data_IF_457631533161
#
_entry.id   IF_457631533161
#
_cell.length_a   1.000
_cell.length_b   1.000
_cell.length_c   1.000
_cell.angle_alpha   90.00
_cell.angle_beta   90.00
_cell.angle_gamma   90.00
#
_symmetry.space_group_name_H-M   'P 1'
#
loop_
_entity.id
_entity.type
_entity.pdbx_description
1 polymer ?
#
# COMPACT_ATOMS: atom_id res chain seq x y z
N UNK A 1 -56.89 -21.48 15.47
CA UNK A 1 -55.48 -21.58 14.95
C UNK A 1 -55.38 -20.61 14.04
N UNK A 2 -54.04 -19.60 14.61
CA UNK A 2 -53.75 -18.55 14.14
C UNK A 2 -51.98 -19.44 12.96
N UNK A 3 -52.32 -19.37 11.76
CA UNK A 3 -51.54 -19.51 10.73
C UNK A 3 -50.77 -18.10 10.60
N UNK A 4 -48.96 -18.69 11.58
CA UNK A 4 -48.53 -17.39 11.09
C UNK A 4 -47.91 -17.73 9.45
N UNK A 5 -48.15 -16.54 8.71
CA UNK A 5 -47.69 -16.33 7.59
C UNK A 5 -46.21 -16.15 7.66
N UNK A 6 -45.61 -16.82 7.63
CA UNK A 6 -44.04 -16.88 7.22
C UNK A 6 -43.38 -16.35 6.02
N UNK A 7 -43.11 -15.26 6.39
CA UNK A 7 -42.39 -14.47 5.68
C UNK A 7 -41.64 -14.88 4.48
N UNK A 8 -41.74 -14.56 3.12
CA UNK A 8 -41.15 -15.24 2.18
C UNK A 8 -39.18 -14.36 2.60
N UNK A 9 -38.23 -15.40 2.52
CA UNK A 9 -36.76 -15.03 3.46
C UNK A 9 -36.90 -13.67 2.50
N UNK A 10 -36.08 -12.67 2.24
CA UNK A 10 -36.36 -11.94 1.71
C UNK A 10 -35.14 -12.40 0.32
N UNK A 11 -35.10 -12.52 -0.54
CA UNK A 11 -33.62 -13.03 -1.37
C UNK A 11 -32.80 -11.87 -1.16
N UNK A 12 -31.35 -12.37 -0.90
CA UNK A 12 -30.39 -11.78 -0.27
C UNK A 12 -29.52 -11.21 -1.64
N UNK A 13 -28.98 -9.94 -1.52
CA UNK A 13 -28.86 -9.43 -2.57
C UNK A 13 -27.46 -10.04 -2.44
N UNK A 14 -27.12 -10.22 -4.22
CA UNK A 14 -25.57 -11.53 -4.15
C UNK A 14 -24.70 -9.75 -5.09
N UNK A 15 -23.40 -10.38 -3.85
CA UNK A 15 -22.08 -9.21 -4.19
C UNK A 15 -21.18 -10.10 -4.45
N UNK A 16 -20.65 -9.88 -5.73
CA UNK A 16 -19.45 -10.71 -6.57
C UNK A 16 -18.06 -9.64 -5.93
N UNK A 17 -17.01 -9.86 -5.18
CA UNK A 17 -15.76 -9.73 -5.58
C UNK A 17 -14.42 -10.21 -5.98
N UNK A 18 -13.82 -9.90 -6.78
CA UNK A 18 -13.15 -10.10 -8.02
C UNK A 18 -11.72 -9.47 -7.39
N UNK A 19 -10.76 -10.34 -7.20
CA UNK A 19 -9.27 -10.68 -6.55
C UNK A 19 -9.49 -10.44 -4.62
N UNK A 20 -8.27 -11.33 -3.92
CA UNK A 20 -8.70 -11.74 -2.84
C UNK A 20 -6.95 -11.37 -2.08
N UNK A 21 -6.92 -10.09 -2.25
CA UNK A 21 -6.06 -9.64 -1.69
C UNK A 21 -6.33 -8.62 -0.94
N UNK A 22 -5.67 -7.67 0.19
CA UNK A 22 -6.43 -6.65 1.58
C UNK A 22 -7.92 -6.65 1.12
N UNK A 23 -7.54 -5.31 -0.12
CA UNK A 23 -8.92 -4.72 -0.12
C UNK A 23 -10.06 -5.85 -0.89
N UNK A 24 -9.88 -6.74 -1.34
CA UNK A 24 -11.29 -7.62 -1.40
C UNK A 24 -11.62 -8.06 -0.46
N UNK A 25 -10.60 -9.22 0.68
CA UNK A 25 -10.99 -9.56 2.10
C UNK A 25 -11.20 -8.59 2.49
N UNK A 26 -11.27 -7.82 2.74
CA UNK A 26 -11.87 -6.72 3.95
C UNK A 26 -13.10 -5.96 3.34
N UNK A 27 -13.25 -5.86 2.03
CA UNK A 27 -14.96 -6.11 1.46
C UNK A 27 -15.80 -6.59 1.89
N UNK A 28 -15.42 -8.19 1.62
CA UNK A 28 -15.96 -9.74 2.58
C UNK A 28 -16.17 -9.61 3.61
N UNK A 29 -15.49 -9.36 4.23
CA UNK A 29 -15.97 -8.93 5.47
C UNK A 29 -16.61 -7.67 5.98
N UNK A 30 -16.77 -6.65 5.83
CA UNK A 30 -17.39 -5.40 6.14
C UNK A 30 -19.03 -6.16 5.46
N UNK A 31 -19.00 -6.72 4.55
CA UNK A 31 -20.20 -7.01 3.47
C UNK A 31 -20.81 -8.19 4.41
N UNK A 32 -20.20 -8.85 4.79
CA UNK A 32 -20.59 -10.36 5.68
C UNK A 32 -21.38 -9.62 6.81
N UNK A 33 -21.25 -8.95 7.40
CA UNK A 33 -21.58 -7.74 8.88
C UNK A 33 -23.34 -7.56 8.34
N UNK A 34 -23.55 -7.49 7.14
CA UNK A 34 -25.26 -7.47 6.65
C UNK A 34 -26.00 -8.18 6.30
N UNK A 35 -26.71 -8.81 6.78
CA UNK A 35 -27.75 -9.98 6.59
C UNK A 35 -28.35 -10.13 5.47
N UNK A 36 -28.66 -8.97 4.86
CA UNK A 36 -29.33 -8.99 3.83
C UNK A 36 -28.51 -9.33 2.81
N UNK A 37 -27.14 -9.23 2.92
CA UNK A 37 -26.05 -9.71 1.44
C UNK A 37 -25.54 -11.23 1.45
N UNK A 38 -25.67 -11.85 0.23
CA UNK A 38 -24.61 -12.82 0.16
C UNK A 38 -23.01 -12.15 -0.22
N UNK A 39 -21.90 -12.81 -0.34
CA UNK A 39 -20.77 -12.37 -0.61
C UNK A 39 -20.33 -13.51 -1.58
N UNK A 40 -19.83 -13.48 -2.70
CA UNK A 40 -19.11 -14.53 -3.13
C UNK A 40 -17.56 -14.12 -3.70
N UNK A 41 -16.24 -14.52 -3.19
CA UNK A 41 -15.55 -14.20 -3.65
C UNK A 41 -14.54 -15.13 -4.79
N UNK A 42 -14.01 -14.35 -5.91
CA UNK A 42 -13.16 -14.78 -7.08
C UNK A 42 -11.45 -14.74 -6.50
N UNK A 43 -11.09 -15.83 -6.91
CA UNK A 43 -9.50 -15.35 -6.83
C UNK A 43 -8.76 -16.74 -7.57
N UNK A 44 -7.99 -15.48 -8.47
CA UNK A 44 -7.34 -16.56 -9.51
C UNK A 44 -6.22 -17.37 -9.20
N UNK A 45 -5.49 -17.11 -7.98
CA UNK A 45 -4.53 -18.14 -7.44
C UNK A 45 -5.01 -18.83 -6.26
N UNK A 46 -3.86 -19.70 -6.70
CA UNK A 46 -4.52 -20.96 -5.19
C UNK A 46 -4.27 -20.26 -3.87
N UNK A 47 -4.08 -19.43 -3.60
CA UNK A 47 -3.92 -18.52 -2.27
C UNK A 47 -4.97 -17.61 -2.17
N UNK A 48 -4.80 -16.71 -0.75
CA UNK A 48 -5.55 -15.29 -0.20
C UNK A 48 -4.44 -14.53 -0.26
N UNK A 49 -4.45 -13.26 -0.26
CA UNK A 49 -3.55 -12.51 0.40
C UNK A 49 -3.26 -11.19 -0.64
N UNK A 50 -2.73 -12.13 -1.96
CA UNK A 50 -2.39 -10.81 -3.03
C UNK A 50 -0.73 -10.45 -2.58
N UNK A 51 -0.62 -8.93 -2.32
CA UNK A 51 0.49 -8.92 -1.56
C UNK A 51 1.10 -9.08 0.11
N UNK A 52 -0.14 -9.43 0.63
CA UNK A 52 0.03 -10.08 1.93
C UNK A 52 0.51 -11.74 1.73
N UNK A 53 1.95 -11.84 1.85
CA UNK A 53 2.60 -12.85 1.28
C UNK A 53 3.65 -12.91 2.34
N UNK A 54 3.67 -14.21 3.29
CA UNK A 54 4.22 -14.87 4.40
C UNK A 54 5.07 -16.42 3.80
N UNK A 55 6.37 -16.14 3.54
CA UNK A 55 6.75 -17.32 2.89
C UNK A 55 7.44 -18.13 4.60
N UNK A 56 7.39 -19.79 4.78
CA UNK A 56 7.64 -20.03 5.83
C UNK A 56 8.99 -20.55 5.62
N UNK A 57 9.78 -20.67 6.71
CA UNK A 57 11.18 -20.85 6.35
C UNK A 57 11.91 -21.51 7.36
N UNK A 58 12.77 -22.77 6.68
CA UNK A 58 13.63 -23.65 8.31
C UNK A 58 14.76 -23.21 8.57
N UNK A 59 14.77 -22.40 9.75
CA UNK A 59 16.13 -22.06 10.14
C UNK A 59 16.60 -22.66 11.54
N UNK A 60 18.10 -23.21 10.96
CA UNK A 60 18.00 -24.33 12.66
C UNK A 60 17.34 -24.70 13.33
N UNK A 61 16.29 -25.61 12.62
CA UNK A 61 15.31 -26.60 13.18
C UNK A 61 14.10 -25.77 13.22
N UNK A 62 13.72 -24.25 13.00
CA UNK A 62 12.82 -23.79 13.87
C UNK A 62 11.91 -23.14 12.59
N UNK A 63 10.95 -22.91 11.96
CA UNK A 63 9.88 -22.31 11.79
C UNK A 63 10.57 -20.76 11.38
N UNK A 64 10.39 -19.71 10.96
CA UNK A 64 10.48 -18.84 10.64
C UNK A 64 9.52 -17.87 9.64
N UNK A 65 8.69 -17.35 9.60
CA UNK A 65 7.67 -16.47 9.14
C UNK A 65 8.32 -15.32 8.46
N UNK A 66 8.89 -14.76 7.07
CA UNK A 66 8.93 -13.94 6.70
C UNK A 66 8.22 -13.29 5.59
N UNK A 67 8.34 -12.25 5.83
CA UNK A 67 7.22 -11.52 5.18
C UNK A 67 7.50 -11.05 3.45
N UNK A 68 7.14 -11.22 2.54
CA UNK A 68 7.69 -10.67 1.15
C UNK A 68 6.94 -9.65 0.44
N UNK A 69 5.99 -9.35 0.75
CA UNK A 69 5.23 -8.28 -0.03
C UNK A 69 4.96 -6.84 1.19
N UNK A 70 4.56 -7.09 1.81
CA UNK A 70 3.35 -6.07 2.79
C UNK A 70 4.38 -6.65 4.21
N UNK A 71 4.75 -5.43 4.82
CA UNK A 71 5.50 -5.94 5.77
C UNK A 71 5.62 -5.50 7.24
N UNK A 72 5.10 -3.92 7.05
CA UNK A 72 5.05 -2.77 7.80
C UNK A 72 3.91 -2.21 7.49
N UNK A 73 3.26 -1.72 8.94
CA UNK A 73 2.38 -0.27 9.42
C UNK A 73 2.85 0.51 10.46
N UNK A 74 1.79 1.57 10.42
CA UNK A 74 2.55 2.21 11.48
C UNK A 74 0.93 2.79 12.26
N UNK A 75 1.32 3.46 13.86
CA UNK A 75 0.52 3.73 14.31
C UNK A 75 -0.84 5.39 14.17
N UNK A 76 -0.03 5.72 13.33
CA UNK A 76 -0.42 7.17 12.88
C UNK A 76 -1.34 7.12 11.38
N UNK A 77 -0.69 6.25 10.33
CA UNK A 77 -0.91 6.53 8.97
C UNK A 77 -2.00 5.13 8.73
N UNK A 78 -2.20 4.38 9.85
CA UNK A 78 -2.82 3.44 9.39
C UNK A 78 -4.15 2.91 10.25
N UNK A 79 -5.17 4.08 10.17
CA UNK A 79 -6.31 3.31 10.94
C UNK A 79 -6.81 3.39 10.85
N UNK A 80 -7.87 2.43 9.81
CA UNK A 80 -8.88 1.72 9.31
C UNK A 80 -7.66 0.47 9.35
N UNK A 81 -6.67 0.10 9.00
CA UNK A 81 -5.75 -1.44 9.14
C UNK A 81 -5.72 -1.53 10.53
N UNK A 82 -5.52 -1.06 11.45
CA UNK A 82 -5.24 -0.96 12.66
C UNK A 82 -6.69 -1.41 13.28
N UNK A 83 -7.47 -0.75 13.03
CA UNK A 83 -9.19 -0.80 13.71
C UNK A 83 -9.65 -2.32 13.35
N UNK A 84 -9.09 -3.09 11.91
CA UNK A 84 -9.18 -4.23 11.31
C UNK A 84 -8.60 -5.56 12.63
N UNK A 85 -7.08 -5.01 12.29
CA UNK A 85 -6.82 -6.01 13.56
C UNK A 85 -7.02 -6.06 14.71
N UNK A 86 -7.62 -4.95 15.31
CA UNK A 86 -8.16 -5.05 16.46
C UNK A 86 -9.41 -5.61 16.64
N UNK A 87 -10.53 -5.72 15.47
CA UNK A 87 -11.71 -6.35 15.41
C UNK A 87 -11.17 -7.65 15.66
N UNK A 88 -10.63 -7.92 14.66
CA UNK A 88 -9.95 -9.49 14.55
C UNK A 88 -9.25 -10.17 15.54
N UNK A 89 -8.69 -9.67 16.48
CA UNK A 89 -8.11 -9.89 17.56
C UNK A 89 -6.68 -10.35 17.24
N UNK A 90 -5.70 -9.60 15.90
CA UNK A 90 -4.47 -9.76 15.46
C UNK A 90 -3.65 -8.95 16.43
N UNK A 91 -2.74 -9.24 17.13
CA UNK A 91 -1.11 -9.11 17.57
C UNK A 91 -0.60 -8.66 16.48
N UNK A 92 0.00 -7.15 16.81
CA UNK A 92 1.23 -6.43 16.35
C UNK A 92 2.22 -6.34 17.70
N UNK A 93 3.41 -6.24 16.89
CA UNK A 93 4.82 -6.11 17.73
C UNK A 93 5.48 -4.47 16.75
N UNK A 94 6.23 -4.12 17.58
CA UNK A 94 7.11 -2.81 17.66
C UNK A 94 8.25 -2.98 16.29
N UNK A 95 8.15 -2.60 15.54
CA UNK A 95 9.03 -2.72 14.42
C UNK A 95 10.28 -1.48 14.34
N UNK A 96 11.83 -1.79 14.19
CA UNK A 96 12.29 -0.49 14.12
C UNK A 96 12.55 -0.14 12.75
N UNK A 97 12.37 0.99 12.31
CA UNK A 97 12.33 1.85 10.62
C UNK A 97 13.35 2.37 10.82
N UNK A 98 14.60 1.85 10.06
CA UNK A 98 15.45 2.64 9.36
C UNK A 98 15.71 2.27 8.04
N UNK A 99 16.89 3.57 7.37
CA UNK A 99 17.35 3.62 6.46
C UNK A 99 18.80 4.10 5.74
N UNK A 100 18.98 3.32 5.11
CA UNK A 100 20.71 3.33 4.92
C UNK A 100 21.01 3.91 3.11
N UNK A 101 21.68 4.53 2.70
CA UNK A 101 21.92 3.86 1.20
C UNK A 101 23.26 4.05 1.13
N UNK A 102 23.99 3.47 -0.21
CA UNK A 102 25.03 2.92 -0.39
C UNK A 102 25.60 2.90 -2.07
N UNK A 103 26.28 4.04 -2.28
CA UNK A 103 26.78 4.26 -3.83
C UNK A 103 27.94 3.96 -4.33
N UNK A 104 28.13 2.60 -5.07
CA UNK A 104 29.25 2.14 -5.70
C UNK A 104 30.48 3.08 -6.26
N UNK A 105 29.67 3.93 -7.15
CA UNK A 105 30.31 4.51 -8.30
C UNK A 105 31.14 5.81 -6.83
N UNK A 106 30.15 7.00 -6.34
CA UNK A 106 30.80 7.38 -5.16
C UNK A 106 31.17 7.38 -4.28
N UNK A 107 31.36 5.85 -3.95
CA UNK A 107 32.02 5.12 -2.52
C UNK A 107 30.98 5.95 -1.26
N UNK A 108 29.79 6.36 -0.99
CA UNK A 108 29.23 6.54 -0.15
C UNK A 108 28.56 5.69 0.22
N UNK A 109 28.44 5.62 2.03
CA UNK A 109 27.80 4.50 2.74
C UNK A 109 27.32 5.09 3.99
N UNK A 110 25.98 5.35 4.30
CA UNK A 110 25.32 6.36 5.51
C UNK A 110 23.86 5.78 5.74
N UNK A 111 23.66 5.78 6.60
CA UNK A 111 22.44 5.72 7.20
C UNK A 111 21.54 6.42 8.23
N UNK A 112 20.31 7.22 8.32
CA UNK A 112 19.73 7.77 8.73
C UNK A 112 19.47 7.57 9.99
N UNK A 113 19.88 6.38 11.19
CA UNK A 113 19.48 6.62 12.10
C UNK A 113 20.06 7.54 13.61
N UNK A 114 20.76 7.90 12.99
CA UNK A 114 21.80 8.95 14.39
C UNK A 114 22.77 9.56 13.55
N UNK A 115 23.28 10.31 14.54
CA UNK A 115 24.91 10.95 13.71
C UNK A 115 25.91 10.24 13.80
N UNK A 116 26.02 8.74 14.72
CA UNK A 116 27.10 8.05 14.15
C UNK A 116 26.89 6.91 13.27
N UNK A 117 25.74 6.64 12.62
CA UNK A 117 25.43 6.07 11.61
C UNK A 117 25.68 7.00 9.73
N UNK A 118 24.91 8.20 10.48
CA UNK A 118 25.02 9.08 9.13
C UNK A 118 26.22 9.35 9.41
N UNK A 119 27.39 9.89 9.89
CA UNK A 119 28.91 9.52 10.25
C UNK A 119 29.43 8.10 10.08
N UNK A 120 29.28 7.13 9.56
CA UNK A 120 29.74 5.90 9.71
C UNK A 120 31.02 6.06 8.82
N UNK A 121 31.30 6.70 7.63
CA UNK A 121 32.30 6.56 7.16
C UNK A 121 32.65 8.22 7.33
N UNK A 122 34.28 8.05 8.03
CA UNK A 122 34.22 9.38 9.31
C UNK A 122 35.06 10.35 8.40
N UNK A 123 35.06 9.91 6.30
CA UNK A 123 35.25 11.07 5.49
C UNK A 123 34.45 11.86 5.31
N UNK A 124 33.10 11.64 5.53
CA UNK A 124 31.91 12.23 5.03
C UNK A 124 32.04 13.56 5.90
N UNK A 125 32.47 13.42 7.23
CA UNK A 125 32.72 14.83 8.59
C UNK A 125 33.19 15.94 7.66
N UNK A 126 33.85 15.86 6.34
CA UNK A 126 35.00 16.54 5.90
C UNK A 126 34.66 16.89 4.66
N UNK A 127 33.45 16.06 3.87
CA UNK A 127 33.29 16.14 2.70
C UNK A 127 32.01 17.28 2.00
N UNK A 128 32.59 18.20 1.41
CA UNK A 128 31.60 19.38 1.12
C UNK A 128 29.97 18.98 0.47
N UNK A 129 30.18 17.50 -0.44
CA UNK A 129 29.24 17.12 -0.96
C UNK A 129 28.45 16.29 0.05
N UNK A 130 29.08 15.46 0.79
CA UNK A 130 27.97 15.22 1.82
C UNK A 130 27.55 15.90 2.85
N UNK A 131 28.07 16.95 3.23
CA UNK A 131 27.51 18.24 3.81
C UNK A 131 26.78 19.05 3.32
N UNK A 132 26.32 19.57 1.97
CA UNK A 132 25.44 19.69 1.15
C UNK A 132 24.60 19.07 1.26
N UNK A 133 24.81 18.02 0.94
CA UNK A 133 22.94 17.22 1.03
C UNK A 133 22.32 17.43 2.60
N UNK A 134 22.98 17.05 3.84
CA UNK A 134 22.59 16.99 5.25
C UNK A 134 21.85 18.21 4.95
N UNK A 135 22.93 19.67 4.46
CA UNK A 135 22.41 20.91 4.90
C UNK A 135 20.91 20.84 3.85
N UNK A 136 20.85 20.27 2.48
CA UNK A 136 19.68 20.27 2.16
C UNK A 136 18.22 19.81 2.30
N UNK A 137 18.82 18.57 3.36
CA UNK A 137 17.85 17.93 3.89
C UNK A 137 16.94 18.41 4.80
N UNK A 138 17.78 19.57 5.61
CA UNK A 138 17.36 20.14 7.27
C UNK A 138 16.37 21.09 6.58
N UNK A 139 17.12 21.83 4.76
CA UNK A 139 16.36 23.14 4.60
C UNK A 139 14.55 22.62 4.08
N UNK A 140 14.59 21.51 2.80
CA UNK A 140 13.80 20.65 1.94
C UNK A 140 12.66 20.63 3.57
N UNK A 141 13.38 20.24 4.68
CA UNK A 141 12.54 19.69 5.79
C UNK A 141 11.36 21.18 6.63
N UNK A 142 12.40 22.08 6.66
CA UNK A 142 11.91 23.11 7.25
C UNK A 142 10.93 24.24 6.57
N UNK A 143 11.33 24.02 5.18
CA UNK A 143 11.05 25.14 3.98
C UNK A 143 10.13 24.95 3.08
N UNK A 144 9.44 23.22 2.84
CA UNK A 144 8.83 23.15 1.41
C UNK A 144 7.38 23.53 1.75
N UNK A 145 7.12 22.85 3.11
CA UNK A 145 5.49 23.22 3.39
C UNK A 145 5.10 24.99 3.67
N UNK A 146 5.89 25.72 3.61
CA UNK A 146 5.75 26.96 3.93
C UNK A 146 5.16 27.59 2.36
N UNK A 147 6.88 26.98 1.61
CA UNK A 147 6.41 27.50 0.68
C UNK A 147 5.65 27.08 -0.61
N UNK A 148 4.64 25.67 -0.51
CA UNK A 148 3.51 25.34 -0.72
C UNK A 148 2.35 26.41 -0.37
N UNK A 149 1.98 26.61 0.98
CA UNK A 149 1.34 27.74 1.57
C UNK A 149 1.45 28.96 1.00
N UNK A 150 2.66 30.10 0.82
CA UNK A 150 3.01 30.96 -0.04
C UNK A 150 2.61 31.05 -1.15
N UNK A 151 2.79 30.09 -2.14
CA UNK A 151 3.00 29.99 -3.50
C UNK A 151 1.92 28.80 -4.18
N UNK A 152 0.99 29.01 -4.22
CA UNK A 152 -0.03 27.87 -4.63
C UNK A 152 -0.13 27.67 -6.29
N UNK A 153 0.57 28.53 -7.18
CA UNK A 153 1.25 27.81 -8.18
C UNK A 153 1.76 26.50 -8.03
N UNK A 154 2.45 26.37 -7.14
CA UNK A 154 3.28 25.00 -6.78
C UNK A 154 2.73 23.78 -6.30
N UNK A 155 1.07 23.50 -6.18
CA UNK A 155 0.54 22.74 -6.55
C UNK A 155 0.57 21.70 -7.45
N UNK A 156 1.20 22.74 -8.60
CA UNK A 156 1.21 22.06 -9.88
C UNK A 156 2.08 21.43 -10.24
N UNK A 157 3.16 21.92 -9.65
CA UNK A 157 4.76 21.47 -9.75
C UNK A 157 4.79 20.44 -9.75
N UNK A 158 6.23 19.76 -10.67
CA UNK A 158 7.14 18.49 -10.12
C UNK A 158 8.19 18.77 -8.70
N UNK A 159 8.47 17.72 -8.25
CA UNK A 159 9.55 17.49 -7.23
C UNK A 159 10.63 18.72 -8.07
N UNK A 160 11.05 17.93 -8.89
CA UNK A 160 12.37 17.78 -10.24
C UNK A 160 12.68 19.22 -10.10
N UNK A 161 11.20 20.29 -10.80
CA UNK A 161 10.89 21.55 -11.19
C UNK A 161 10.99 22.24 -9.26
N UNK A 162 10.67 21.72 -8.61
CA UNK A 162 10.86 22.60 -7.11
C UNK A 162 12.46 22.55 -6.99
N UNK A 163 12.91 21.26 -6.62
CA UNK A 163 14.66 21.16 -6.36
C UNK A 163 14.72 22.23 -7.53
N UNK A 164 14.84 22.15 -8.53
CA UNK A 164 15.56 23.23 -9.53
C UNK A 164 15.08 24.15 -9.37
N UNK A 165 14.30 25.21 -9.18
CA UNK A 165 13.93 26.52 -8.84
C UNK A 165 14.15 26.82 -7.09
N UNK A 166 14.63 26.45 -6.69
CA UNK A 166 14.78 26.78 -4.90
C UNK A 166 16.60 26.34 -4.92
N UNK A 167 16.80 25.65 -5.89
CA UNK A 167 18.97 25.62 -6.17
C UNK A 167 19.43 24.71 -4.72
N UNK A 168 18.34 23.48 -4.93
CA UNK A 168 18.73 22.20 -3.84
C UNK A 168 20.26 21.43 -4.94
N UNK A 169 20.88 20.84 -3.82
CA UNK A 169 22.30 20.43 -4.65
C UNK A 169 22.00 18.70 -4.92
N UNK A 170 22.62 18.59 -5.90
CA UNK A 170 22.45 16.97 -6.94
C UNK A 170 22.65 15.91 -5.70
N UNK A 171 23.45 16.26 -4.98
CA UNK A 171 23.83 15.28 -3.53
C UNK A 171 22.49 15.06 -3.03
N UNK A 172 21.50 16.24 -2.78
CA UNK A 172 20.72 15.87 -2.15
C UNK A 172 19.45 15.09 -2.97
N UNK A 173 19.73 15.47 -4.08
CA UNK A 173 18.44 14.42 -4.74
C UNK A 173 18.72 13.24 -5.43
N UNK A 174 20.36 13.00 -5.44
CA UNK A 174 20.38 11.65 -5.82
C UNK A 174 21.09 10.94 -4.43
N UNK A 175 21.64 10.95 -3.38
CA UNK A 175 21.50 10.60 -2.43
C UNK A 175 20.87 10.42 -1.36
N UNK A 176 19.89 11.04 -1.24
CA UNK A 176 18.59 10.94 0.19
C UNK A 176 17.29 11.05 -0.56
N UNK A 177 16.83 12.01 -1.52
CA UNK A 177 15.22 12.35 -1.78
C UNK A 177 14.91 11.11 -2.84
N UNK A 178 15.61 10.67 -4.00
CA UNK A 178 15.74 9.48 -4.95
C UNK A 178 14.96 8.59 -4.52
N UNK A 179 16.76 7.79 -3.71
CA UNK A 179 16.71 7.08 -2.73
C UNK A 179 15.47 6.26 -2.30
N UNK A 180 14.98 7.69 -1.27
CA UNK A 180 13.53 7.31 -0.26
C UNK A 180 12.72 7.10 -0.89
N UNK A 181 12.22 8.18 -1.96
CA UNK A 181 10.86 8.02 -2.68
C UNK A 181 10.69 6.73 -3.87
N UNK A 182 11.82 6.42 -4.69
CA UNK A 182 12.07 5.55 -4.99
C UNK A 182 12.04 3.73 -3.93
N UNK A 183 12.15 3.64 -2.81
CA UNK A 183 12.06 3.33 -2.07
C UNK A 183 10.99 2.69 -1.66
N UNK A 184 10.18 3.63 -1.48
CA UNK A 184 8.63 3.81 -0.94
C UNK A 184 7.65 3.55 -1.89
N UNK A 185 8.01 3.46 -3.33
CA UNK A 185 6.63 3.71 -4.48
C UNK A 185 7.52 2.41 -5.84
N UNK A 186 8.82 2.21 -5.47
CA UNK A 186 9.61 1.25 -6.85
C UNK A 186 9.87 1.86 -7.77
N UNK A 187 9.67 3.27 -7.73
CA UNK A 187 9.91 4.25 -9.10
C UNK A 187 11.60 4.75 -9.52
N UNK A 188 11.61 4.60 -10.64
CA UNK A 188 12.83 5.50 -11.11
C UNK A 188 13.34 6.91 -10.68
N UNK A 189 14.38 7.23 -11.39
CA UNK A 189 14.63 8.73 -11.06
C UNK A 189 13.72 9.83 -11.81
N UNK A 190 13.35 9.31 -12.97
CA UNK A 190 12.84 10.34 -14.17
C UNK A 190 11.33 10.52 -13.53
N UNK A 191 10.90 9.68 -13.35
CA UNK A 191 9.31 9.39 -12.68
C UNK A 191 9.29 9.42 -11.25
N UNK A 192 10.12 9.46 -10.12
CA UNK A 192 10.90 10.65 -9.07
C UNK A 192 10.48 11.81 -8.67
N UNK A 193 11.60 12.79 -10.43
CA UNK A 193 11.43 13.50 -10.78
C UNK A 193 10.35 14.51 -10.84
N UNK A 194 9.56 13.65 -11.45
CA UNK A 194 8.03 14.13 -12.90
C UNK A 194 7.21 14.14 -11.57
N UNK A 195 7.38 13.27 -10.56
CA UNK A 195 6.30 12.82 -8.92
C UNK A 195 5.75 14.32 -8.64
N UNK A 196 4.07 14.95 -8.16
CA UNK A 196 3.25 15.70 -8.07
C UNK A 196 3.97 16.33 -6.85
N UNK A 197 4.62 17.53 -6.99
CA UNK A 197 4.94 18.20 -5.59
C UNK A 197 4.32 17.85 -4.23
N UNK A 198 3.05 18.27 -4.44
CA UNK A 198 2.07 18.20 -3.23
C UNK A 198 1.64 16.89 -2.64
N UNK A 199 1.83 16.19 -3.48
CA UNK A 199 1.14 14.82 -2.92
C UNK A 199 2.66 14.21 -2.27
N UNK A 200 3.48 13.92 -3.17
CA UNK A 200 4.87 13.86 -2.85
C UNK A 200 5.08 14.39 -0.88
N UNK A 201 5.28 15.79 -0.41
CA UNK A 201 5.25 16.78 0.97
C UNK A 201 4.06 16.21 1.33
N UNK A 202 2.95 16.30 1.11
CA UNK A 202 1.76 15.42 1.90
C UNK A 202 2.00 13.88 2.33
N UNK A 203 2.41 13.43 2.00
CA UNK A 203 2.89 12.02 2.21
C UNK A 203 4.42 11.45 3.36
N UNK A 204 4.95 12.65 2.99
CA UNK A 204 6.43 12.50 3.79
C UNK A 204 5.74 12.62 5.27
N UNK A 205 5.11 14.07 5.19
CA UNK A 205 4.56 14.84 6.01
C UNK A 205 3.70 13.96 6.84
N UNK A 206 2.76 13.17 6.39
CA UNK A 206 1.94 12.10 7.29
C UNK A 206 2.75 10.83 7.85
N UNK A 207 4.09 10.36 7.45
CA UNK A 207 4.43 9.56 7.80
C UNK A 207 6.03 10.15 8.45
N UNK A 208 5.94 11.32 9.11
CA UNK A 208 6.71 11.88 9.71
C UNK A 208 8.30 11.78 9.10
N UNK A 209 8.41 12.03 7.97
CA UNK A 209 9.54 11.67 7.17
C UNK A 209 10.23 12.91 7.07
N UNK A 210 9.15 14.31 7.19
CA UNK A 210 10.12 15.77 7.27
C UNK A 210 10.40 16.20 8.37
N UNK A 211 10.27 15.11 9.80
CA UNK A 211 10.64 15.92 11.01
C UNK A 211 11.95 14.43 12.10
N UNK A 212 12.66 15.53 12.39
CA UNK A 212 13.35 14.58 12.92
C UNK A 212 12.87 13.71 14.29
N UNK A 213 12.62 14.83 14.78
CA UNK A 213 11.32 13.98 16.38
C UNK A 213 10.00 14.01 16.01
N UNK A 214 9.50 12.90 16.67
CA UNK A 214 7.67 12.75 16.50
C UNK A 214 7.13 12.27 15.20
N UNK A 215 8.42 10.97 14.47
CA UNK A 215 8.21 9.96 14.28
C UNK A 215 7.33 8.99 14.89
N UNK A 216 6.50 8.28 13.70
CA UNK A 216 5.16 7.32 13.96
C UNK A 216 5.90 5.78 14.65
N UNK A 217 5.17 5.21 15.40
CA UNK A 217 5.73 3.86 15.44
C UNK A 217 5.86 3.31 14.61
N UNK A 218 6.25 2.26 13.92
CA UNK A 218 6.31 1.23 13.10
C UNK A 218 6.14 0.32 13.46
N UNK A 219 5.44 -0.91 12.85
CA UNK A 219 5.14 -2.20 13.54
C UNK A 219 4.77 -3.20 12.67
N UNK A 220 5.05 -4.24 12.85
CA UNK A 220 5.01 -5.84 11.63
C UNK A 220 4.06 -6.80 12.77
N UNK A 221 2.95 -7.48 11.87
CA UNK A 221 2.38 -8.14 12.58
C UNK A 221 2.75 -9.48 12.84
N UNK A 222 2.42 -9.78 14.16
CA UNK A 222 3.18 -11.33 15.10
C UNK A 222 2.73 -12.10 14.16
N UNK A 223 3.43 -13.37 13.92
CA UNK A 223 3.52 -14.69 13.22
C UNK A 223 4.05 -14.21 11.29
N UNK A 224 3.69 -12.99 11.16
CA UNK A 224 3.82 -12.48 9.78
C UNK A 224 2.55 -11.88 9.51
N UNK A 225 2.63 -11.27 8.16
CA UNK A 225 1.72 -10.61 7.62
C UNK A 225 0.24 -11.22 7.42
N UNK A 226 0.19 -12.74 7.23
CA UNK A 226 -0.59 -13.85 6.66
C UNK A 226 -1.45 -14.49 7.64
N UNK A 227 -0.54 -13.88 9.11
CA UNK A 227 -1.30 -13.99 10.48
C UNK A 227 -3.45 -13.62 10.64
N UNK A 228 -3.65 -12.88 10.05
CA UNK A 228 -4.95 -12.05 9.95
C UNK A 228 -6.30 -12.79 8.84
N UNK A 229 -4.97 -13.46 7.54
CA UNK A 229 -5.96 -13.76 6.55
C UNK A 229 -7.00 -14.84 7.23
N UNK A 230 -7.09 -15.44 8.12
CA UNK A 230 -7.91 -16.83 8.81
C UNK A 230 -9.04 -16.20 8.95
N UNK A 231 -8.87 -15.11 10.27
CA UNK A 231 -9.94 -14.41 10.88
C UNK A 231 -10.67 -13.26 10.19
N UNK A 232 -9.90 -12.82 8.93
CA UNK A 232 -10.91 -11.78 8.13
C UNK A 232 -11.42 -12.53 7.21
N UNK A 233 -10.84 -13.66 6.96
CA UNK A 233 -12.08 -14.82 6.24
C UNK A 233 -13.34 -15.20 6.82
N UNK A 234 -13.05 -15.46 7.94
CA UNK A 234 -13.70 -16.77 8.65
C UNK A 234 -15.77 -16.07 8.55
N UNK A 235 -16.13 -15.37 8.11
CA UNK A 235 -17.48 -14.67 7.93
C UNK A 235 -18.15 -15.56 6.84
N UNK A 236 -17.33 -15.28 5.69
CA UNK A 236 -17.66 -16.03 4.52
C UNK A 236 -16.77 -17.14 3.66
N UNK A 237 -15.73 -17.72 4.53
CA UNK A 237 -14.93 -18.91 3.76
C UNK A 237 -15.56 -19.90 2.73
N UNK A 238 -16.57 -20.10 3.08
CA UNK A 238 -17.80 -21.36 1.98
C UNK A 238 -18.02 -20.03 0.89
N UNK A 239 -18.00 -19.31 0.46
CA UNK A 239 -17.99 -18.43 -0.41
C UNK A 239 -16.53 -17.68 -1.51
N UNK A 240 -15.64 -18.11 -0.72
CA UNK A 240 -14.46 -18.27 -1.50
C UNK A 240 -13.93 -19.23 -2.23
N UNK A 241 -13.65 -18.65 -3.88
CA UNK A 241 -13.44 -19.70 -4.82
C UNK A 241 -11.87 -18.95 -5.11
N UNK A 242 -11.11 -19.74 -4.87
CA UNK A 242 -9.50 -20.04 -5.14
C UNK A 242 -9.59 -20.94 -6.68
N UNK A 243 -8.19 -20.37 -7.13
CA UNK A 243 -8.29 -21.23 -8.70
C UNK A 243 -8.92 -20.89 -9.87
N UNK A 244 -9.99 -19.35 -9.33
CA UNK A 244 -11.08 -19.37 -9.80
C UNK A 244 -10.82 -17.87 -10.76
N UNK A 245 -10.17 -18.12 -11.90
CA UNK A 245 -9.90 -16.49 -12.28
C UNK A 245 -11.21 -16.16 -13.01
N UNK A 246 -11.67 -14.90 -12.93
CA UNK A 246 -12.90 -14.22 -13.72
C UNK A 246 -12.53 -13.43 -15.51
N UNK A 247 -13.23 -14.29 -16.09
CA UNK A 247 -12.64 -14.17 -17.56
C UNK A 247 -13.22 -12.80 -18.40
N UNK A 248 -14.67 -12.25 -17.44
CA UNK A 248 -15.02 -10.98 -17.99
C UNK A 248 -16.01 -11.19 -16.94
N UNK A 249 -16.68 -9.47 -17.35
CA UNK A 249 -17.95 -8.98 -16.45
C UNK A 249 -18.61 -8.04 -17.39
N UNK A 250 -19.73 -8.61 -17.37
CA UNK A 250 -20.63 -7.30 -18.48
C UNK A 250 -21.68 -7.10 -17.85
N UNK A 251 -22.10 -5.72 -17.59
CA UNK A 251 -23.59 -5.05 -16.80
C UNK A 251 -24.37 -5.11 -17.61
N UNK A 252 -25.70 -4.19 -17.19
CA UNK A 252 -26.79 -4.14 -17.63
C UNK A 252 -27.32 -5.37 -18.34
N UNK A 253 -27.70 -6.19 -17.55
CA UNK A 253 -28.02 -7.75 -18.38
C UNK A 253 -29.68 -8.05 -17.21
N UNK A 254 -30.62 -7.92 -18.30
CA UNK A 254 -31.75 -8.37 -17.65
C UNK A 254 -31.91 -9.77 -17.42
N UNK A 255 -31.74 -10.56 -16.17
CA UNK A 255 -31.88 -11.74 -15.83
C UNK A 255 -33.06 -12.03 -14.67
N UNK A 256 -34.13 -12.77 -15.03
CA UNK A 256 -35.05 -12.74 -14.22
C UNK A 256 -36.01 -11.36 -13.70
N UNK A 257 -35.91 -10.98 -14.24
CA UNK A 257 -36.51 -9.72 -14.67
C UNK A 257 -36.02 -8.27 -14.08
N UNK A 258 -34.58 -8.40 -13.79
CA UNK A 258 -33.69 -7.54 -12.53
C UNK A 258 -32.84 -6.94 -13.68
N UNK A 259 -32.11 -5.90 -13.69
CA UNK A 259 -30.87 -5.73 -14.27
C UNK A 259 -30.05 -6.60 -13.24
N UNK A 260 -29.17 -7.05 -13.58
CA UNK A 260 -27.77 -7.99 -12.95
C UNK A 260 -26.29 -7.31 -13.19
N UNK A 261 -25.53 -7.64 -13.15
CA UNK A 261 -24.44 -8.07 -13.45
C UNK A 261 -23.97 -9.61 -13.86
N UNK A 262 -23.21 -9.53 -14.94
CA UNK A 262 -22.73 -11.36 -15.35
C UNK A 262 -21.00 -10.90 -14.82
N UNK A 263 -20.85 -12.61 -14.48
CA UNK A 263 -19.58 -12.72 -13.86
C UNK A 263 -19.58 -13.82 -14.58
N UNK A 264 -18.42 -14.06 -15.71
CA UNK A 264 -17.79 -15.38 -15.93
C UNK A 264 -16.53 -15.54 -15.98
N UNK A 265 -16.32 -16.95 -15.28
CA UNK A 265 -15.08 -17.45 -14.72
C UNK A 265 -15.53 -19.08 -15.55
N UNK A 266 -14.40 -20.09 -14.98
CA UNK A 266 -14.18 -21.15 -15.58
C UNK A 266 -15.73 -22.07 -14.96
N UNK A 267 -16.37 -21.56 -13.91
CA UNK A 267 -17.26 -22.13 -13.54
C UNK A 267 -18.96 -22.15 -14.66
N UNK A 268 -18.62 -21.19 -15.15
CA UNK A 268 -19.73 -20.11 -16.36
C UNK A 268 -20.31 -19.56 -16.08
N UNK A 269 -21.30 -19.07 -16.07
CA UNK A 269 -21.51 -17.42 -16.14
C UNK A 269 -22.83 -17.59 -14.73
N UNK A 270 -22.52 -16.46 -13.81
CA UNK A 270 -23.36 -16.09 -12.65
C UNK A 270 -23.44 -15.10 -12.47
N UNK A 271 -24.77 -14.58 -11.87
CA UNK A 271 -25.78 -13.31 -11.77
C UNK A 271 -25.30 -12.62 -10.61
N UNK A 272 -25.15 -11.76 -10.42
CA UNK A 272 -24.77 -10.68 -8.92
C UNK A 272 -25.84 -9.56 -9.17
N UNK A 273 -26.76 -8.35 -8.03
CA UNK A 273 -26.91 -7.62 -7.99
C UNK A 273 -25.53 -6.54 -7.97
N UNK A 274 -24.40 -6.79 -7.60
CA UNK A 274 -23.23 -6.10 -7.74
C UNK A 274 -21.76 -6.43 -7.44
N UNK A 275 -21.20 -5.98 -8.46
CA UNK A 275 -19.39 -6.49 -8.23
C UNK A 275 -18.58 -5.66 -7.84
N UNK A 276 -17.96 -5.93 -6.95
CA UNK A 276 -16.78 -5.22 -6.55
C UNK A 276 -15.17 -5.98 -7.30
N UNK A 277 -14.60 -4.62 -7.82
CA UNK A 277 -13.40 -5.45 -8.78
C UNK A 277 -12.24 -4.89 -7.41
N UNK A 278 -11.66 -5.50 -6.37
CA UNK A 278 -10.82 -5.42 -5.89
C UNK A 278 -9.25 -5.99 -6.50
N UNK A 279 -9.00 -5.59 -7.84
CA UNK A 279 -7.70 -6.13 -8.69
C UNK A 279 -6.95 -4.66 -8.78
N UNK A 280 -6.30 -5.31 -9.44
CA UNK A 280 -5.49 -3.70 -10.38
C UNK A 280 -6.79 -2.97 -11.41
N UNK A 281 -6.22 -1.58 -11.16
CA UNK A 281 -6.85 -1.27 -12.78
C UNK A 281 -6.76 -1.55 -13.88
N UNK A 282 -5.76 -1.66 -14.16
CA UNK A 282 -5.22 -2.71 -15.51
C UNK A 282 -5.90 -3.87 -16.09
N UNK A 283 -6.62 -5.05 -14.68
CA UNK A 283 -6.59 -5.66 -14.71
C UNK A 283 -8.69 -5.66 -14.77
N UNK A 284 -8.98 -5.01 -14.05
CA UNK A 284 -10.37 -4.40 -13.66
C UNK A 284 -10.89 -4.20 -15.10
N UNK A 285 -10.27 -3.47 -15.88
CA UNK A 285 -10.36 -2.62 -17.09
C UNK A 285 -10.50 -3.93 -18.27
N UNK A 286 -9.19 -4.69 -17.86
CA UNK A 286 -9.44 -6.26 -19.24
C UNK A 286 -10.63 -6.68 -18.95
N UNK A 287 -10.98 -7.15 -17.73
CA UNK A 287 -12.62 -7.60 -16.73
C UNK A 287 -13.84 -7.37 -17.96
N UNK A 288 -13.89 -6.00 -17.59
CA UNK A 288 -14.89 -5.33 -17.42
C UNK A 288 -15.57 -4.93 -19.30
N UNK A 289 -16.01 -6.16 -19.56
CA UNK A 289 -16.43 -5.94 -21.52
C UNK A 289 -17.21 -4.91 -21.71
N UNK A 290 -17.92 -4.10 -21.13
CA UNK A 290 -19.09 -3.08 -21.43
C UNK A 290 -18.14 -1.77 -20.54
N UNK A 291 -16.70 -1.57 -20.71
CA UNK A 291 -16.41 -0.21 -20.28
C UNK A 291 -17.09 1.09 -20.97
N UNK A 292 -17.22 2.03 -20.64
CA UNK A 292 -17.30 3.38 -21.14
C UNK A 292 -16.20 3.88 -21.44
N UNK A 293 -15.85 4.86 -22.07
CA UNK A 293 -14.81 5.25 -22.75
C UNK A 293 -13.89 6.33 -21.44
N UNK A 294 -15.12 6.84 -20.59
CA UNK A 294 -14.39 7.56 -19.19
C UNK A 294 -13.65 6.08 -17.96
N UNK A 295 -14.64 5.26 -18.22
CA UNK A 295 -13.93 4.09 -17.40
C UNK A 295 -12.67 3.90 -18.31
N UNK A 296 -12.74 3.51 -19.00
CA UNK A 296 -11.47 3.24 -19.78
C UNK A 296 -10.31 4.16 -19.65
N UNK A 297 -10.41 5.70 -20.11
CA UNK A 297 -9.69 6.84 -19.47
C UNK A 297 -9.01 6.67 -18.61
N UNK A 298 -9.82 6.11 -17.18
CA UNK A 298 -9.49 6.59 -16.13
C UNK A 298 -8.88 5.27 -15.39
N UNK A 299 -9.10 3.83 -15.97
CA UNK A 299 -8.89 2.36 -15.63
C UNK A 299 -7.08 2.37 -16.23
N UNK A 300 -7.20 3.26 -17.36
CA UNK A 300 -5.83 2.94 -18.06
C UNK A 300 -4.72 4.34 -17.32
N UNK A 301 -5.56 5.30 -16.96
CA UNK A 301 -4.71 6.34 -16.47
C UNK A 301 -3.40 5.91 -15.45
N UNK A 302 -3.28 4.94 -14.71
CA UNK A 302 -2.72 3.84 -13.42
C UNK A 302 -1.94 3.27 -14.34
N UNK A 303 -0.35 3.60 -14.18
CA UNK A 303 0.33 2.42 -14.79
C UNK A 303 0.99 1.83 -13.52
N UNK A 304 1.55 0.44 -14.08
CA UNK A 304 2.16 -0.33 -12.90
C UNK A 304 3.46 -0.80 -13.32
N UNK A 305 4.52 -0.47 -12.32
CA UNK A 305 5.82 -0.92 -12.37
C UNK A 305 5.73 -2.39 -11.53
N UNK A 306 6.28 -3.30 -12.61
CA UNK A 306 6.51 -4.81 -12.33
C UNK A 306 8.11 -4.87 -11.34
N UNK A 307 8.11 -5.32 -10.23
CA UNK A 307 9.41 -5.60 -9.53
C UNK A 307 9.76 -7.17 -9.17
N UNK A 308 10.62 -7.44 -9.35
CA UNK A 308 11.34 -8.55 -8.83
C UNK A 308 11.56 -8.63 -7.29
N UNK A 309 11.45 -9.73 -6.88
CA UNK A 309 11.05 -9.83 -5.82
C UNK A 309 11.51 -10.86 -5.46
N UNK A 310 13.17 -11.43 -4.34
CA UNK A 310 14.16 -12.26 -4.02
C UNK A 310 14.30 -12.20 -2.29
N UNK A 311 13.21 -13.48 -1.78
CA UNK A 311 13.91 -14.35 -0.41
C UNK A 311 14.84 -14.65 -0.35
N UNK A 312 16.31 -14.22 0.18
CA UNK A 312 18.01 -15.13 0.39
C UNK A 312 18.23 -14.56 1.78
N UNK A 313 19.53 -14.52 1.43
CA UNK A 313 20.37 -14.67 3.01
C UNK A 313 21.91 -14.31 2.42
N UNK A 314 22.00 -13.50 1.27
CA UNK A 314 23.67 -13.42 0.70
C UNK A 314 23.57 -11.61 1.33
N UNK A 315 24.46 -11.87 2.13
CA UNK A 315 24.63 -10.09 2.81
C UNK A 315 25.18 -9.22 2.34
N UNK A 316 25.92 -9.97 0.89
CA UNK A 316 27.04 -9.06 -0.19
C UNK A 316 26.09 -7.84 -0.65
N UNK A 317 24.49 -8.01 -0.87
CA UNK A 317 23.85 -7.23 -1.54
C UNK A 317 23.71 -5.53 -0.34
N UNK A 318 24.27 -6.13 0.82
CA UNK A 318 24.29 -4.80 1.88
C UNK A 318 25.14 -4.27 2.06
N UNK A 319 25.14 -3.07 2.56
CA UNK A 319 26.20 -2.10 2.77
C UNK A 319 27.23 -3.04 3.77
N UNK A 320 28.93 -2.39 2.58
CA UNK A 320 29.94 -2.97 3.36
C UNK A 320 30.29 -2.75 4.64
N UNK A 321 29.90 -1.42 5.03
CA UNK A 321 30.23 -1.05 6.51
C UNK A 321 29.05 -1.68 7.08
N UNK A 322 28.49 -2.75 8.17
CA UNK A 322 27.69 -3.50 8.77
C UNK A 322 27.20 -1.93 9.93
N UNK A 323 27.94 -1.28 10.32
CA UNK A 323 27.41 -0.25 11.29
C UNK A 323 26.12 0.82 10.28
N UNK A 324 26.03 0.72 8.97
CA UNK A 324 25.11 1.14 8.26
C UNK A 324 24.04 0.37 7.89
N UNK A 325 23.72 -0.80 8.36
CA UNK A 325 22.90 -1.67 8.25
C UNK A 325 21.58 -1.20 8.45
N UNK A 326 20.56 -1.34 7.83
CA UNK A 326 18.99 -0.41 8.07
C UNK A 326 18.11 -1.82 8.19
N UNK A 327 17.24 -1.66 8.39
CA UNK A 327 16.07 -2.35 7.80
C UNK A 327 15.76 -2.14 6.41
N UNK A 328 15.87 -0.97 5.65
CA UNK A 328 16.02 -0.22 4.16
C UNK A 328 16.88 -0.18 3.71
N UNK A 329 17.40 -0.54 3.14
CA UNK A 329 19.07 -0.13 2.45
C UNK A 329 18.71 -0.60 0.99
N UNK A 330 19.13 0.89 0.59
CA UNK A 330 19.34 1.15 -1.19
C UNK A 330 20.43 1.05 -1.47
N UNK A 331 20.97 0.76 -2.81
CA UNK A 331 21.97 0.53 -3.56
C UNK A 331 21.45 1.25 -4.48
N UNK A 332 22.61 2.21 -5.16
CA UNK A 332 22.76 3.07 -6.18
C UNK A 332 23.91 2.43 -6.98
N UNK A 333 23.60 3.04 -7.98
CA UNK A 333 24.57 2.45 -9.09
C UNK A 333 24.86 1.07 -9.84
N UNK A 334 24.00 0.26 -8.82
CA UNK A 334 24.21 -1.74 -8.58
C UNK A 334 23.04 -2.30 -9.97
N UNK A 335 23.12 -1.82 -10.26
CA UNK A 335 21.51 -2.55 -11.15
C UNK A 335 21.30 -2.10 -12.65
N UNK A 336 21.39 -3.22 -13.71
CA UNK A 336 21.19 -3.10 -15.25
C UNK A 336 19.38 -2.77 -15.39
N UNK A 337 18.56 -2.25 -14.26
CA UNK A 337 17.73 -1.76 -14.23
C UNK A 337 17.63 -0.61 -13.85
N UNK A 338 16.84 0.17 -14.42
CA UNK A 338 16.40 1.80 -14.24
C UNK A 338 15.40 1.66 -12.90
N UNK A 339 14.79 0.82 -12.00
CA UNK A 339 14.20 0.23 -11.10
C UNK A 339 15.66 0.62 -9.91
N UNK A 340 14.83 0.99 -8.59
CA UNK A 340 15.83 0.86 -7.19
C UNK A 340 16.16 -0.34 -7.12
N UNK A 341 17.55 -0.57 -6.98
CA UNK A 341 17.79 -1.98 -6.05
C UNK A 341 17.51 -1.47 -4.24
N UNK A 342 17.01 -2.55 -3.98
CA UNK A 342 16.17 -2.28 -2.95
C UNK A 342 16.68 -3.42 -2.14
N UNK A 343 16.53 -3.60 -0.63
CA UNK A 343 17.35 -5.00 0.32
C UNK A 343 16.73 -4.47 1.30
N UNK A 344 14.90 -5.46 2.40
CA UNK A 344 14.86 -4.95 3.33
C UNK A 344 16.17 -6.38 4.26
N UNK A 345 16.87 -5.77 5.51
CA UNK A 345 17.16 -6.75 5.82
C UNK A 345 16.10 -7.10 7.10
N UNK A 346 15.70 -8.17 7.40
CA UNK A 346 14.13 -8.92 7.52
C UNK A 346 14.33 -8.95 9.57
N UNK A 347 16.24 -9.53 9.58
CA UNK A 347 16.27 -9.57 10.51
C UNK A 347 16.25 -8.25 11.70
N UNK A 348 16.75 -7.19 11.23
CA UNK A 348 16.51 -5.85 11.90
C UNK A 348 14.38 -5.89 11.84
N UNK A 349 13.87 -5.92 10.84
CA UNK A 349 13.03 -5.78 10.24
C UNK A 349 11.34 -6.19 10.85
N UNK A 350 11.96 -7.55 10.86
CA UNK A 350 10.99 -8.41 11.38
C UNK A 350 11.47 -9.03 13.03
N UNK A 351 12.57 -8.50 13.35
CA UNK A 351 13.37 -9.47 14.76
C UNK A 351 13.42 -10.45 14.10
N UNK A 352 13.94 -10.79 12.97
CA UNK A 352 13.99 -12.69 13.45
C UNK A 352 15.10 -13.01 14.29
N UNK A 353 15.01 -14.29 14.52
CA UNK A 353 15.92 -15.25 15.44
C UNK A 353 16.93 -15.90 14.79
N UNK A 354 17.78 -15.24 14.10
CA UNK A 354 18.52 -16.31 13.37
C UNK A 354 19.40 -16.12 13.18
N UNK A 355 20.46 -16.90 13.00
CA UNK A 355 22.31 -16.83 12.39
C UNK A 355 22.30 -16.48 11.24
N UNK A 356 21.40 -16.87 10.26
CA UNK A 356 21.26 -16.12 8.72
C UNK A 356 21.05 -14.64 9.06
N UNK A 357 21.41 -14.08 8.32
CA UNK A 357 20.89 -12.56 7.54
C UNK A 357 19.81 -12.88 6.42
N UNK A 358 18.64 -12.68 7.08
CA UNK A 358 17.41 -13.08 5.62
C UNK A 358 17.39 -12.01 4.99
N UNK A 359 17.16 -11.11 3.47
CA UNK A 359 16.86 -10.13 3.13
C UNK A 359 15.52 -10.75 2.26
N UNK A 360 15.25 -9.25 2.27
CA UNK A 360 14.03 -9.58 0.91
C UNK A 360 14.37 -8.66 0.03
N UNK A 361 14.90 -8.79 -1.21
CA UNK A 361 15.84 -8.24 -2.60
C UNK A 361 14.95 -7.54 -3.64
N UNK A 362 14.70 -6.47 -3.92
CA UNK A 362 13.96 -5.68 -5.31
C UNK A 362 15.09 -5.79 -6.19
N UNK A 363 14.76 -5.94 -7.60
CA UNK A 363 15.44 -5.59 -8.63
C UNK A 363 17.02 -6.07 -9.12
N UNK A 364 17.65 -6.65 -8.20
CA UNK A 364 19.02 -7.24 -8.05
C UNK A 364 19.39 -8.60 -8.05
N UNK A 365 18.38 -9.41 -8.80
CA UNK A 365 18.22 -10.54 -7.98
C UNK A 365 19.71 -11.36 -9.18
N UNK A 366 20.45 -10.82 -10.22
CA UNK A 366 21.88 -10.86 -10.47
C UNK A 366 23.20 -10.80 -9.51
N UNK A 367 22.55 -10.01 -9.00
CA UNK A 367 23.84 -9.78 -7.60
C UNK A 367 23.83 -10.89 -6.62
N UNK A 368 22.73 -12.00 -6.58
CA UNK A 368 22.13 -12.29 -5.02
C UNK A 368 23.18 -14.15 -6.22
N UNK A 369 24.05 -14.60 -4.97
CA UNK A 369 24.42 -15.97 -5.27
C UNK A 369 23.47 -17.06 -5.34
N UNK A 370 23.19 -17.79 -6.44
CA UNK A 370 21.97 -18.57 -6.43
C UNK A 370 21.82 -19.15 -5.35
N UNK A 371 22.94 -19.94 -4.54
CA UNK A 371 23.24 -20.95 -3.75
C UNK A 371 22.31 -19.89 -2.42
N UNK A 372 22.30 -18.73 -2.25
CA UNK A 372 22.00 -18.41 -1.27
C UNK A 372 20.06 -18.23 -0.92
N UNK A 373 19.66 -17.84 -2.20
CA UNK A 373 18.19 -17.73 -2.88
C UNK A 373 17.44 -18.97 -2.27
N UNK A 374 16.51 -18.29 -1.50
CA UNK A 374 15.28 -19.26 -1.02
C UNK A 374 14.05 -19.69 -2.33
N UNK A 375 13.55 -18.07 -2.30
CA UNK A 375 12.50 -18.15 -3.20
C UNK A 375 12.37 -16.57 -3.86
N UNK A 376 11.80 -16.89 -5.54
CA UNK A 376 11.69 -15.46 -5.99
C UNK A 376 10.10 -15.28 -6.29
N UNK A 377 9.37 -14.08 -6.50
CA UNK A 377 8.28 -13.59 -7.06
C UNK A 377 8.53 -12.14 -7.74
N UNK A 378 7.54 -11.81 -8.26
CA UNK A 378 6.91 -10.38 -8.80
C UNK A 378 5.97 -9.90 -8.47
N UNK A 379 5.70 -8.66 -8.02
CA UNK A 379 4.80 -7.82 -7.47
C UNK A 379 4.85 -6.44 -8.65
N UNK A 380 3.55 -6.36 -8.31
CA UNK A 380 3.01 -4.71 -9.41
C UNK A 380 2.96 -3.66 -8.43
N UNK A 381 3.65 -2.91 -8.68
CA UNK A 381 3.16 -1.29 -7.62
C UNK A 381 2.74 -0.38 -8.59
N UNK A 382 1.51 0.60 -8.40
CA UNK A 382 0.99 1.68 -8.85
C UNK A 382 1.94 2.65 -8.93
N UNK A 383 2.11 3.41 -10.28
CA UNK A 383 2.82 4.47 -10.42
C UNK A 383 2.16 5.91 -10.48
N UNK A 384 2.05 6.73 -9.49
CA UNK A 384 1.99 7.67 -9.18
C UNK A 384 1.79 9.00 -9.82
N UNK A 385 1.13 9.24 -11.02
CA UNK A 385 0.91 10.16 -12.27
C UNK A 385 0.11 11.18 -12.11
N UNK A 386 0.15 12.29 -12.48
CA UNK A 386 -1.00 13.74 -12.63
C UNK A 386 -2.02 13.23 -12.23
N UNK A 387 -2.08 12.83 -13.95
CA UNK A 387 -3.58 12.08 -14.62
C UNK A 387 -3.88 10.52 -13.57
N UNK A 388 -2.62 10.08 -13.07
CA UNK A 388 -3.33 8.73 -12.32
C UNK A 388 -4.41 9.24 -11.04
N UNK A 389 -3.93 10.07 -10.47
CA UNK A 389 -4.26 10.83 -9.25
C UNK A 389 -5.41 11.53 -9.76
N UNK A 390 -5.66 12.60 -9.99
CA UNK A 390 -7.21 12.59 -11.03
C UNK A 390 -7.96 11.54 -11.39
N UNK A 391 -7.48 10.50 -12.40
CA UNK A 391 -8.55 9.30 -12.22
C UNK A 391 -8.93 8.69 -11.44
N UNK A 392 -7.76 8.58 -9.81
CA UNK A 392 -8.32 8.27 -8.94
C UNK A 392 -9.86 8.84 -8.61
N UNK A 393 -9.38 10.29 -8.19
CA UNK A 393 -10.64 11.38 -7.50
C UNK A 393 -12.23 10.63 -8.66
N UNK A 394 -11.84 10.66 -9.64
CA UNK A 394 -13.19 10.53 -10.73
C UNK A 394 -13.48 8.72 -10.55
N UNK A 395 -12.85 7.85 -10.07
CA UNK A 395 -13.41 6.77 -10.04
C UNK A 395 -14.02 6.39 -8.86
N UNK A 396 -13.59 7.09 -7.43
CA UNK A 396 -13.83 7.32 -6.08
C UNK A 396 -15.42 8.32 -6.31
N UNK A 397 -15.72 9.39 -6.97
CA UNK A 397 -16.76 10.04 -7.32
C UNK A 397 -17.91 9.23 -8.06
N UNK A 398 -18.07 8.43 -8.69
CA UNK A 398 -18.58 7.40 -9.54
C UNK A 398 -18.58 6.06 -9.18
N UNK A 399 -18.22 5.58 -8.38
CA UNK A 399 -17.85 4.63 -7.45
C UNK A 399 -19.54 3.82 -6.91
N UNK A 400 -20.13 2.83 -7.26
CA UNK A 400 -20.78 2.23 -7.22
C UNK A 400 -22.47 2.51 -8.40
N UNK A 401 -21.45 3.26 -9.53
CA UNK A 401 -22.43 3.32 -10.77
C UNK A 401 -22.45 2.18 -11.79
N UNK A 402 -23.65 1.98 -12.33
CA UNK A 402 -23.71 0.81 -12.70
C UNK A 402 -23.43 -0.77 -12.50
N UNK A 403 -24.29 -0.64 -10.95
CA UNK A 403 -23.21 -1.77 -10.09
C UNK A 403 -22.13 -2.43 -9.96
N UNK A 404 -21.23 -0.96 -10.04
CA UNK A 404 -19.54 -1.67 -10.50
C UNK A 404 -19.13 -0.55 -9.34
N UNK A 405 -18.34 -1.54 -8.54
CA UNK A 405 -17.52 -0.84 -7.03
C UNK A 405 -16.17 -1.49 -7.75
N UNK A 406 -15.36 -0.30 -7.25
CA UNK A 406 -14.02 -0.11 -7.34
C UNK A 406 -13.33 0.21 -5.84
N UNK A 407 -12.37 -0.82 -5.26
CA UNK A 407 -11.26 -0.95 -3.90
C UNK A 407 -10.11 -1.50 -4.44
N UNK A 408 -9.25 -0.27 -3.61
CA UNK A 408 -7.75 -0.98 -4.05
C UNK A 408 -6.89 0.18 -3.14
N UNK A 409 -5.42 -0.48 -2.94
CA UNK A 409 -4.68 0.58 -2.48
C UNK A 409 -4.45 1.35 -3.72
N UNK A 410 -4.70 1.20 -4.86
CA UNK A 410 -4.18 2.49 -6.03
C UNK A 410 -5.16 3.13 -6.16
N UNK A 411 -6.00 3.04 -5.56
CA UNK A 411 -7.32 4.22 -5.76
C UNK A 411 -6.72 5.26 -4.44
N UNK A 412 -5.48 5.18 -3.94
CA UNK A 412 -5.19 6.20 -2.61
C UNK A 412 -3.55 6.47 -3.28
N UNK A 413 -2.76 6.07 -1.49
CA UNK A 413 -1.53 5.70 -1.82
C UNK A 413 -0.80 4.88 -2.30
N UNK A 414 -1.50 3.92 -2.02
CA UNK A 414 -0.63 2.47 -2.70
C UNK A 414 -0.43 1.62 -1.53
N UNK A 415 -0.76 1.97 -0.16
CA UNK A 415 -0.54 1.05 1.06
C UNK A 415 -1.74 0.10 1.45
N UNK A 416 -1.83 -0.68 2.79
CA UNK A 416 -2.42 -1.84 2.93
C UNK A 416 -3.70 -0.70 3.78
N UNK A 417 -3.34 0.38 4.22
CA UNK A 417 -4.78 1.63 4.67
C UNK A 417 -4.97 1.43 3.80
N UNK A 418 -4.70 2.36 2.57
CA UNK A 418 -5.69 2.41 1.59
C UNK A 418 -6.73 0.95 0.93
N UNK A 419 -5.77 0.20 0.58
CA UNK A 419 -7.15 -0.80 0.53
C UNK A 419 -8.04 -1.24 1.68
N UNK A 420 -7.86 -1.22 2.82
CA UNK A 420 -8.80 -1.56 3.92
C UNK A 420 -9.77 -0.46 3.76
N UNK A 421 -9.59 0.93 3.67
CA UNK A 421 -10.21 2.46 3.34
C UNK A 421 -11.14 2.40 2.19
N UNK A 422 -10.54 1.50 1.37
CA UNK A 422 -11.68 2.03 -0.04
C UNK A 422 -12.77 0.37 -0.52
N UNK A 423 -11.96 -0.52 0.74
CA UNK A 423 -12.88 -1.47 0.99
C UNK A 423 -14.12 -0.94 1.94
N UNK A 424 -14.33 -0.48 2.64
CA UNK A 424 -14.99 -0.13 4.39
C UNK A 424 -15.90 1.07 2.92
N UNK A 425 -15.24 1.63 1.90
CA UNK A 425 -16.44 2.92 1.71
C UNK A 425 -17.72 2.39 0.93
N UNK A 426 -16.70 0.91 -0.26
CA UNK A 426 -17.63 0.16 -0.93
C UNK A 426 -18.67 -0.21 -0.23
N UNK A 427 -18.25 -0.93 0.80
CA UNK A 427 -19.12 -1.79 2.09
C UNK A 427 -20.16 -1.02 2.70
N UNK A 428 -19.89 0.43 2.98
CA UNK A 428 -20.87 1.37 3.36
C UNK A 428 -21.95 1.66 2.27
N UNK A 429 -21.36 1.98 1.32
CA UNK A 429 -21.98 2.33 -0.27
C UNK A 429 -23.34 1.04 -0.57
N UNK A 430 -22.58 -0.03 -0.31
CA UNK A 430 -23.28 -1.24 -0.83
C UNK A 430 -24.71 -1.44 0.33
N UNK A 431 -24.19 -1.38 1.77
CA UNK A 431 -24.33 -1.80 2.94
C UNK A 431 -26.02 -0.39 2.87
N UNK A 432 -25.81 0.91 2.23
CA UNK A 432 -26.73 1.74 2.65
C UNK A 432 -28.05 0.94 1.28
N UNK A 433 -27.55 0.76 0.29
CA UNK A 433 -28.56 0.49 -0.49
C UNK A 433 -28.92 -0.68 -0.15
N UNK A 434 -28.70 -1.58 0.50
CA UNK A 434 -28.95 -2.97 1.32
C UNK A 434 -30.61 -2.22 2.20
N UNK A 435 -30.38 -1.45 2.64
CA UNK A 435 -31.20 -1.06 3.39
C UNK A 435 -32.16 -0.08 3.53
N UNK A 436 -32.25 0.37 2.35
CA UNK A 436 -33.72 0.84 1.62
C UNK A 436 -33.09 2.58 1.36
N UNK A 437 -31.85 3.45 2.00
CA UNK A 437 -31.79 4.59 2.42
C UNK A 437 -31.40 4.93 0.47
N UNK A 438 -31.46 4.64 -0.51
CA UNK A 438 -31.36 4.88 -1.85
C UNK A 438 -32.64 6.02 -2.21
N UNK A 439 -32.11 6.65 -1.52
CA UNK A 439 -33.17 8.04 -1.74
C UNK A 439 -32.13 9.56 -2.24
N UNK A 440 -31.95 9.74 -3.24
CA UNK A 440 -31.03 11.33 -3.76
C UNK A 440 -29.57 11.55 -3.40
N UNK A 441 -28.86 11.55 -3.86
CA UNK A 441 -28.15 12.45 -4.16
C UNK A 441 -26.68 12.55 -2.96
N UNK A 442 -26.88 11.68 -1.90
CA UNK A 442 -25.60 11.52 -1.06
C UNK A 442 -24.58 11.11 -0.82
N UNK A 443 -24.06 10.17 -1.48
CA UNK A 443 -22.82 9.05 -1.85
C UNK A 443 -21.74 10.25 -2.19
N UNK A 444 -22.08 11.07 -3.20
CA UNK A 444 -21.06 11.80 -3.65
C UNK A 444 -20.49 13.12 -3.09
N UNK A 445 -21.19 13.39 -1.88
CA UNK A 445 -20.81 14.68 -0.96
C UNK A 445 -20.09 14.45 0.50
N UNK A 446 -20.14 13.29 0.73
CA UNK A 446 -19.42 12.37 1.91
C UNK A 446 -18.03 12.19 1.10
N UNK A 447 -17.58 11.76 0.09
CA UNK A 447 -16.30 11.51 -0.77
C UNK A 447 -15.44 12.47 -1.03
N UNK A 448 -16.12 14.03 -1.30
CA UNK A 448 -15.17 15.05 -1.23
C UNK A 448 -14.57 16.12 -0.02
N UNK A 449 -15.31 15.53 0.62
CA UNK A 449 -14.47 16.23 2.30
C UNK A 449 -13.07 15.37 2.61
N UNK A 450 -11.98 16.24 2.28
CA UNK A 450 -10.78 15.75 2.80
C UNK A 450 -11.08 15.32 4.45
N UNK A 451 -10.46 14.58 5.03
CA UNK A 451 -9.96 13.99 6.29
C UNK A 451 -10.24 15.21 7.11
N UNK A 452 -11.05 15.87 8.06
CA UNK A 452 -10.79 16.98 8.58
C UNK A 452 -9.09 16.51 9.57
N UNK A 453 -8.09 17.39 9.12
CA UNK A 453 -7.00 17.50 10.32
C UNK A 453 -7.18 17.53 11.41
N UNK A 454 -7.31 16.21 12.12
CA UNK A 454 -6.88 15.82 13.60
C UNK A 454 -5.92 16.48 14.48
N UNK A 455 -7.08 18.08 14.77
CA UNK A 455 -7.46 19.13 15.93
C UNK A 455 -7.59 17.76 17.31
N UNK A 456 -6.16 17.18 17.76
CA UNK A 456 -6.62 16.26 19.08
C UNK A 456 -6.17 17.50 20.02
N UNK A 457 -7.23 18.16 20.97
CA UNK A 457 -7.42 18.80 22.07
C UNK A 457 -6.18 17.81 23.20
N UNK A 458 -4.69 17.86 22.87
CA UNK A 458 -4.01 17.87 24.50
C UNK A 458 -4.49 18.35 25.19
N UNK A 459 -6.14 17.54 25.98
CA UNK A 459 -6.10 17.47 27.37
C UNK A 459 -4.64 17.67 28.67
N UNK A 460 -4.24 18.59 28.57
CA UNK A 460 -3.23 18.73 29.64
C UNK A 460 -3.71 18.26 31.12
N UNK A 461 -3.72 17.15 31.24
CA UNK A 461 -3.50 16.56 33.09
C UNK A 461 -2.63 17.18 33.82
N UNK A 462 -2.84 18.48 34.68
CA UNK A 462 -2.36 18.83 35.45
C UNK A 462 -2.24 17.55 36.91
N UNK A 463 -0.70 16.99 36.99
CA UNK A 463 -0.25 16.64 38.27
C UNK A 463 -0.25 17.78 39.35
N UNK A 464 -1.02 18.01 40.53
CA UNK A 464 -1.01 18.81 41.56
C UNK A 464 -0.43 17.76 42.48
N UNK A 465 1.10 18.11 42.58
CA UNK A 465 1.72 17.39 43.35
C UNK A 465 1.18 18.17 44.85
N UNK A 466 0.87 17.24 45.62
CA UNK A 466 0.74 17.69 47.56
C UNK A 466 1.46 16.22 48.16
N UNK A 467 2.42 17.20 48.86
CA UNK A 467 3.23 16.92 50.09
C UNK A 467 3.99 15.45 49.89
#
# INVERSE_FOLDING_TARGET
VSTAFDKPTACRRRVAIIGGGISGMAAGWYLSQHRDLAVQLYEADARLGGHTATVMVEDEGRPLAIDTGFIVFNDRTYPHFIALLDALGVGSRDAPMSFSVSDATSRIEYAGTNLNTLFAQRSNLVSPRFLSMVRDILRFNRSVEQHLRENPALAEATLGEYLQRFGYSKEFLQWYLIPMGAAIWSSDDATMAAFPLQFFVRFFRNHGLLDLQDRPQWRVIEGGSHSYIPALTAPYRDSILLQTPVHGVRRHVLHAGREQVCVRSARGEEWFDEVVFACHSDQALALLEDATEKERAHLSAIPYSRNEVVLHHDVRVLPRNRRTWSSWNVSLGSSDTPLPALSYNMNILQGLQSRKTWCVSLNQTARIDPACIHSGYHYSHPVFTREGITAQQQLLANNGRAHTWFCGAWLRNGFHEDGVATALLVARGIGALAVGEAGSEGVAASVGAGLPANSVRLQSRSHTKQD
#
